data_IF_663309244984
#
_entry.id   IF_663309244984
#
_cell.length_a   1.000
_cell.length_b   1.000
_cell.length_c   1.000
_cell.angle_alpha   90.00
_cell.angle_beta   90.00
_cell.angle_gamma   90.00
#
_symmetry.space_group_name_H-M   'P 1'
#
loop_
_entity.id
_entity.type
_entity.pdbx_description
1 polymer ?
#
# COMPACT_ATOMS: atom_id res chain seq x y z
N UNK A 1 3.85 14.46 19.18
CA UNK A 1 3.70 13.43 17.99
C UNK A 1 2.42 12.52 17.60
N UNK A 2 2.01 12.21 18.48
CA UNK A 2 0.02 11.92 18.23
C UNK A 2 -0.60 12.54 18.11
N UNK A 3 -0.60 13.73 18.73
CA UNK A 3 -1.25 14.90 18.11
C UNK A 3 -1.27 15.65 17.05
N UNK A 4 -0.11 15.23 16.08
CA UNK A 4 0.50 15.99 14.57
C UNK A 4 -0.32 14.94 13.28
N UNK A 5 -0.60 13.49 14.23
CA UNK A 5 -1.27 12.55 13.05
C UNK A 5 -2.65 13.31 11.90
N UNK A 6 -3.26 14.04 13.27
CA UNK A 6 -4.62 14.86 12.60
C UNK A 6 -4.41 16.26 11.99
N UNK A 7 -3.68 16.21 12.12
CA UNK A 7 -3.64 18.03 11.83
C UNK A 7 -3.59 17.98 10.38
N UNK A 8 -4.10 19.30 9.63
CA UNK A 8 -4.37 19.59 8.81
C UNK A 8 -3.42 19.79 8.05
N UNK A 9 -3.03 19.67 7.04
CA UNK A 9 -1.62 20.07 6.06
C UNK A 9 -2.00 20.68 4.90
N UNK A 10 -3.10 20.73 4.06
CA UNK A 10 -3.90 21.03 2.86
C UNK A 10 -3.32 20.41 1.61
N UNK A 11 -2.83 19.18 2.38
CA UNK A 11 -2.74 17.77 0.76
C UNK A 11 -3.86 17.36 0.68
N UNK A 12 -3.62 16.17 -0.16
CA UNK A 12 -4.72 15.89 -1.04
C UNK A 12 -6.16 14.99 0.58
N UNK A 13 -5.07 14.22 1.14
CA UNK A 13 -5.36 13.20 2.32
C UNK A 13 -5.84 14.01 3.67
N UNK A 14 -5.23 15.41 3.17
CA UNK A 14 -5.33 16.01 4.44
C UNK A 14 -3.87 16.30 5.84
N UNK A 15 -3.81 15.03 6.15
CA UNK A 15 -3.63 14.81 7.04
C UNK A 15 -2.37 13.47 7.23
N UNK A 16 -1.65 13.26 8.40
CA UNK A 16 -0.76 12.14 7.88
C UNK A 16 -1.13 10.83 7.92
N UNK A 17 -2.19 10.76 9.12
CA UNK A 17 -3.12 9.71 9.55
C UNK A 17 -4.02 8.92 8.03
N UNK A 18 -4.70 10.13 7.34
CA UNK A 18 -5.20 10.29 6.29
C UNK A 18 -4.87 9.42 4.95
N UNK A 19 -3.50 10.28 4.83
CA UNK A 19 -2.59 9.36 3.89
C UNK A 19 -1.97 8.15 4.26
N UNK A 20 -1.69 7.64 5.19
CA UNK A 20 -1.50 6.23 5.75
C UNK A 20 -2.34 5.58 5.73
N UNK A 21 -3.87 5.46 5.63
CA UNK A 21 -4.69 5.06 5.85
C UNK A 21 -4.96 4.75 4.00
N UNK A 22 -4.81 5.34 3.59
CA UNK A 22 -5.40 5.65 1.80
C UNK A 22 -3.89 4.52 1.41
N UNK A 23 -2.49 4.38 1.75
CA UNK A 23 -1.54 3.84 1.43
C UNK A 23 -2.01 2.43 1.87
N UNK A 24 -2.20 2.09 3.19
CA UNK A 24 -2.95 0.72 3.38
C UNK A 24 -4.07 0.21 2.91
N UNK A 25 -5.13 0.93 2.75
CA UNK A 25 -6.26 0.59 1.61
C UNK A 25 -5.68 0.17 0.26
N UNK A 26 -5.04 0.98 -0.40
CA UNK A 26 -4.32 0.77 -1.54
C UNK A 26 -3.76 -0.36 -1.76
N UNK A 27 -2.84 -0.89 -1.14
CA UNK A 27 -2.41 -2.00 -0.89
C UNK A 27 -2.94 -3.13 -0.96
N UNK A 28 -3.90 -3.29 0.35
CA UNK A 28 -4.70 -4.31 0.42
C UNK A 28 -5.56 -4.01 -0.72
N UNK A 29 -6.35 -3.67 -1.40
CA UNK A 29 -6.91 -3.94 -2.72
C UNK A 29 -5.72 -4.05 -3.69
N UNK A 30 -5.03 -3.87 -3.67
CA UNK A 30 -3.83 -4.51 -4.57
C UNK A 30 -3.54 -5.84 -4.62
N UNK A 31 -3.50 -6.35 -3.02
CA UNK A 31 -2.82 -7.39 -2.83
C UNK A 31 -4.46 -8.70 -3.24
N UNK A 32 -5.38 -7.88 -2.95
CA UNK A 32 -6.56 -8.72 -3.43
C UNK A 32 -7.39 -8.86 -4.95
N UNK A 33 -6.58 -8.23 -5.89
CA UNK A 33 -6.50 -8.37 -7.11
C UNK A 33 -5.29 -8.99 -7.60
N UNK A 34 -4.21 -9.34 -7.03
CA UNK A 34 -2.68 -9.86 -7.38
C UNK A 34 -3.55 -11.75 -7.27
N UNK A 35 -4.26 -11.69 -5.63
CA UNK A 35 -4.80 -13.40 -5.56
C UNK A 35 -5.75 -13.65 -6.66
N UNK A 36 -6.26 -12.54 -7.27
CA UNK A 36 -7.53 -12.93 -8.29
C UNK A 36 -6.01 -13.57 -9.88
N UNK A 37 -4.86 -12.89 -10.18
CA UNK A 37 -4.43 -13.69 -10.94
C UNK A 37 -3.40 -14.65 -11.12
N UNK A 38 -4.23 -15.43 -10.23
CA UNK A 38 -3.02 -16.72 -9.70
C UNK A 38 -3.34 -17.22 -9.09
N UNK A 39 -2.68 -18.39 -8.47
CA UNK A 39 -2.57 -18.88 -7.05
C UNK A 39 -1.09 -18.71 -6.76
N UNK A 40 -1.36 -18.52 -5.53
CA UNK A 40 0.09 -18.16 -4.69
C UNK A 40 -0.34 -18.54 -3.16
N UNK A 41 1.30 -18.97 -2.67
CA UNK A 41 0.97 -19.48 -1.53
C UNK A 41 0.95 -18.78 -0.20
N UNK A 42 1.05 -17.74 -0.57
CA UNK A 42 1.27 -16.39 0.59
C UNK A 42 0.14 -15.90 0.28
N UNK A 43 -0.70 -15.61 -0.38
CA UNK A 43 -1.95 -15.12 -0.48
C UNK A 43 -3.12 -15.75 -0.25
N UNK A 44 -3.15 -17.10 -0.30
CA UNK A 44 -3.84 -18.08 0.02
C UNK A 44 -3.69 -18.41 1.35
N UNK A 45 -5.50 -18.57 1.84
CA UNK A 45 -6.09 -18.01 2.91
C UNK A 45 -5.15 -17.04 4.10
N UNK A 46 -4.66 -15.84 3.91
CA UNK A 46 -4.27 -15.05 4.32
C UNK A 46 -5.32 -14.18 5.11
N UNK A 47 -4.93 -13.97 6.07
CA UNK A 47 -5.82 -13.23 7.30
C UNK A 47 -6.59 -12.15 6.63
N UNK A 48 -6.15 -11.55 5.81
CA UNK A 48 -6.52 -9.90 5.38
C UNK A 48 -7.15 -10.34 3.82
N UNK A 49 -6.78 -11.19 3.10
CA UNK A 49 -7.72 -11.53 1.69
C UNK A 49 -9.18 -12.31 1.81
N UNK A 50 -9.14 -12.74 3.27
CA UNK A 50 -10.09 -13.77 3.28
C UNK A 50 -10.89 -13.16 4.10
N UNK A 51 -11.14 -11.91 4.65
CA UNK A 51 -11.84 -11.64 5.86
C UNK A 51 -12.86 -11.12 5.65
N UNK A 52 -13.62 -10.65 6.28
CA UNK A 52 -15.52 -10.59 5.76
C UNK A 52 -15.18 -9.20 4.65
N UNK A 53 -16.09 -8.72 3.66
CA UNK A 53 -16.00 -7.74 3.27
C UNK A 53 -15.59 -6.32 3.66
N UNK A 54 -14.96 -5.29 3.98
CA UNK A 54 -15.20 -4.30 4.33
C UNK A 54 -13.96 -4.01 5.81
N UNK A 55 -14.34 -5.34 6.59
CA UNK A 55 -13.45 -5.39 7.93
C UNK A 55 -12.66 -5.28 7.75
N UNK A 56 -11.55 -5.22 6.79
CA UNK A 56 -9.55 -4.98 7.42
C UNK A 56 -9.83 -3.56 6.82
N UNK A 57 -10.46 -2.99 6.26
CA UNK A 57 -10.76 -1.72 5.77
C UNK A 57 -11.03 -0.82 6.82
N UNK A 58 -12.16 -1.46 7.48
CA UNK A 58 -12.80 -0.58 8.71
C UNK A 58 -11.89 -0.56 9.77
N UNK A 59 -11.06 -1.60 10.05
CA UNK A 59 -9.95 -2.01 11.27
C UNK A 59 -8.43 -0.89 10.49
N UNK A 60 -8.37 -0.69 9.40
CA UNK A 60 -7.29 0.08 8.97
C UNK A 60 -7.93 1.89 9.42
N UNK A 61 -9.03 2.37 8.91
CA UNK A 61 -9.52 3.44 9.60
C UNK A 61 -10.01 4.07 11.08
N UNK A 62 -10.31 2.98 11.90
CA UNK A 62 -10.64 2.82 13.18
C UNK A 62 -9.24 3.48 14.28
N UNK A 63 -8.41 3.03 14.08
CA UNK A 63 -6.88 3.48 15.01
C UNK A 63 -5.57 3.51 14.15
N UNK A 64 -4.56 3.98 14.27
CA UNK A 64 -3.47 4.29 13.37
C UNK A 64 -2.66 2.88 13.62
N UNK A 65 -2.61 2.72 15.13
CA UNK A 65 -1.84 1.40 15.86
C UNK A 65 -2.46 0.07 14.66
N UNK A 66 -3.62 0.23 14.61
CA UNK A 66 -3.44 -1.22 13.48
C UNK A 66 -3.41 -0.86 12.11
N UNK A 67 -3.36 0.35 11.71
CA UNK A 67 -3.18 0.43 10.04
C UNK A 67 -1.51 -0.06 9.78
N UNK A 68 -0.96 0.70 11.11
CA UNK A 68 0.42 0.72 11.01
C UNK A 68 0.74 -0.81 10.99
N UNK A 69 0.60 -1.68 12.00
CA UNK A 69 0.81 -3.15 11.48
C UNK A 69 0.06 -3.79 10.83
N UNK A 70 -1.34 -3.34 10.09
CA UNK A 70 -1.42 -3.84 9.08
C UNK A 70 -0.72 -3.98 7.40
N UNK A 71 -0.28 -2.47 7.46
CA UNK A 71 0.64 -2.28 6.66
C UNK A 71 1.95 -2.78 6.42
N UNK A 72 2.50 -2.95 7.38
CA UNK A 72 3.65 -3.94 7.65
C UNK A 72 3.45 -5.48 7.46
N UNK A 73 2.42 -5.91 7.74
CA UNK A 73 1.54 -7.64 7.28
C UNK A 73 1.95 -7.42 5.76
N UNK A 74 0.84 -6.21 5.23
CA UNK A 74 0.78 -6.51 3.86
C UNK A 74 2.12 -5.96 3.16
N UNK A 75 2.91 -5.47 3.45
CA UNK A 75 4.41 -5.43 2.91
C UNK A 75 5.51 -6.12 2.86
N UNK A 76 4.80 -7.12 3.75
CA UNK A 76 5.23 -8.78 4.08
C UNK A 76 4.79 -9.74 2.90
N UNK A 77 3.76 -9.47 2.72
CA UNK A 77 2.58 -10.09 2.13
C UNK A 77 3.24 -10.45 0.50
N UNK A 78 3.64 -8.59 0.01
CA UNK A 78 3.73 -8.35 -1.61
C UNK A 78 5.42 -9.02 -1.47
N UNK A 79 6.26 -8.64 -0.93
CA UNK A 79 7.80 -9.48 -0.65
C UNK A 79 7.44 -10.96 -1.09
N UNK A 80 6.54 -11.77 -0.51
CA UNK A 80 6.23 -13.00 -0.03
C UNK A 80 5.82 -13.31 -1.72
N UNK A 81 4.47 -12.66 -2.21
CA UNK A 81 3.75 -12.90 -3.51
C UNK A 81 4.90 -12.24 -4.84
N UNK A 82 6.21 -11.31 -4.12
CA UNK A 82 7.13 -11.29 -5.32
C UNK A 82 7.90 -12.34 -5.79
N UNK A 83 8.46 -13.02 -4.65
CA UNK A 83 9.09 -14.31 -4.21
C UNK A 83 8.53 -15.47 -4.86
N UNK A 84 7.22 -15.68 -5.15
CA UNK A 84 6.65 -16.53 -5.84
C UNK A 84 6.47 -16.35 -7.43
N UNK A 85 6.75 -14.91 -7.81
CA UNK A 85 6.74 -15.07 -9.12
C UNK A 85 7.77 -15.49 -10.07
N UNK A 86 7.37 -15.71 -11.24
CA UNK A 86 8.60 -16.16 -12.26
C UNK A 86 8.35 -15.26 -13.72
N UNK A 87 9.85 -15.19 -14.25
CA UNK A 87 9.63 -13.84 -15.33
C UNK A 87 8.14 -14.58 -16.46
N UNK A 88 8.13 -15.61 -16.62
CA UNK A 88 7.22 -16.15 -17.72
C UNK A 88 5.89 -15.19 -17.26
N UNK A 89 5.70 -15.56 -15.72
CA UNK A 89 4.38 -14.71 -14.94
C UNK A 89 4.44 -12.65 -15.01
N UNK A 90 5.30 -12.37 -14.86
CA UNK A 90 5.74 -11.06 -14.73
C UNK A 90 5.34 -10.28 -16.34
N UNK A 91 5.51 -11.24 -17.32
CA UNK A 91 5.27 -10.99 -18.60
C UNK A 91 4.08 -11.18 -19.13
N UNK A 92 3.27 -11.77 -18.49
CA UNK A 92 1.81 -12.17 -18.66
C UNK A 92 0.64 -10.97 -18.90
N UNK A 93 -0.09 -11.22 -19.26
CA UNK A 93 -1.24 -10.20 -19.35
C UNK A 93 -2.07 -10.26 -18.19
N UNK A 94 -2.61 -9.47 -17.26
CA UNK A 94 -3.41 -9.57 -15.83
C UNK A 94 -4.35 -8.56 -16.53
N UNK A 95 -5.86 -9.11 -15.90
CA UNK A 95 -7.28 -8.20 -16.47
C UNK A 95 -8.16 -8.04 -15.04
N UNK A 96 -8.31 -6.69 -14.52
CA UNK A 96 -9.03 -5.98 -13.52
C UNK A 96 -9.77 -5.36 -14.01
N UNK A 97 -10.79 -4.94 -12.89
CA UNK A 97 -11.71 -4.13 -13.11
C UNK A 97 -11.06 -2.76 -12.07
N UNK A 98 -11.50 -1.46 -12.30
CA UNK A 98 -11.25 -0.61 -11.14
C UNK A 98 -12.07 -0.40 -10.10
N UNK A 99 -11.96 0.28 -9.07
CA UNK A 99 -13.16 0.83 -8.12
C UNK A 99 -14.60 1.43 -8.75
N UNK A 100 -14.50 1.67 -10.36
CA UNK A 100 -15.62 2.16 -10.84
C UNK A 100 -16.43 1.11 -11.62
N UNK A 101 -15.81 -0.03 -11.92
CA UNK A 101 -16.46 -1.40 -12.65
C UNK A 101 -15.89 -1.17 -13.87
N UNK A 102 -14.80 -0.45 -14.52
CA UNK A 102 -14.17 -0.07 -15.65
C UNK A 102 -13.36 -1.55 -15.75
N UNK A 103 -13.12 -2.31 -17.15
CA UNK A 103 -12.05 -2.90 -17.14
C UNK A 103 -11.24 -2.56 -17.79
N UNK A 104 -9.68 -3.36 -16.94
CA UNK A 104 -8.21 -3.28 -17.58
C UNK A 104 -7.73 -4.09 -17.96
N UNK A 105 -6.54 -4.25 -18.96
CA UNK A 105 -5.60 -5.17 -19.30
C UNK A 105 -4.39 -4.44 -19.10
N UNK A 106 -3.40 -5.29 -18.12
CA UNK A 106 -2.45 -5.07 -18.46
C UNK A 106 -1.23 -5.76 -18.12
N UNK A 107 0.72 -5.49 -18.69
CA UNK A 107 1.25 -6.72 -18.53
C UNK A 107 1.55 -6.59 -16.71
N UNK A 108 1.67 -8.02 -16.22
CA UNK A 108 1.75 -8.06 -14.92
C UNK A 108 2.70 -7.17 -13.97
N UNK A 109 4.15 -7.30 -14.62
CA UNK A 109 4.99 -6.59 -14.16
C UNK A 109 4.63 -4.79 -13.91
N UNK A 110 3.94 -4.33 -14.76
CA UNK A 110 3.46 -3.16 -15.01
C UNK A 110 2.46 -2.78 -13.89
N UNK A 111 1.76 -3.52 -13.45
CA UNK A 111 0.63 -3.46 -12.01
C UNK A 111 1.51 -3.31 -10.67
N UNK A 112 2.31 -4.26 -10.62
CA UNK A 112 3.48 -4.46 -9.46
C UNK A 112 4.14 -2.75 -9.77
N UNK A 113 5.13 -2.53 -11.01
CA UNK A 113 5.08 -1.24 -10.59
C UNK A 113 4.57 -0.02 -10.35
N UNK A 114 3.03 -0.10 -10.66
CA UNK A 114 2.20 0.89 -9.91
C UNK A 114 2.17 0.72 -8.89
N UNK A 115 2.10 0.08 -8.01
CA UNK A 115 1.91 -0.53 -6.75
C UNK A 115 3.56 0.20 -6.09
N UNK A 116 4.48 0.21 -6.29
CA UNK A 116 5.87 0.48 -5.92
C UNK A 116 5.59 1.85 -5.94
N UNK A 117 5.82 2.27 -7.22
CA UNK A 117 5.22 3.50 -7.65
C UNK A 117 4.52 4.41 -6.65
N UNK A 118 3.43 4.08 -6.76
CA UNK A 118 1.96 4.85 -5.71
C UNK A 118 2.40 4.67 -4.76
N UNK A 119 3.16 3.71 -4.13
CA UNK A 119 3.86 3.79 -1.92
C UNK A 119 5.09 5.07 -2.36
N UNK A 120 5.81 4.90 -3.42
CA UNK A 120 7.03 6.07 -3.31
C UNK A 120 6.20 7.60 -3.38
N UNK A 121 5.06 7.64 -4.18
CA UNK A 121 4.64 8.84 -4.24
C UNK A 121 3.78 9.47 -3.11
N UNK A 122 2.89 8.90 -2.08
CA UNK A 122 2.67 8.80 -1.32
C UNK A 122 4.17 9.38 -0.19
N UNK A 123 4.99 8.75 -0.02
CA UNK A 123 6.00 8.64 0.97
C UNK A 123 6.68 10.30 0.66
N UNK A 124 6.50 10.64 -0.80
CA UNK A 124 7.15 11.64 -0.97
C UNK A 124 5.87 12.73 -0.78
N UNK A 125 4.62 12.58 -0.82
CA UNK A 125 3.46 13.17 0.59
C UNK A 125 3.73 13.29 1.76
N UNK A 126 3.91 12.29 2.74
CA UNK A 126 4.20 12.22 3.96
C UNK A 126 5.35 12.32 4.42
N UNK A 127 6.54 13.21 3.70
CA UNK A 127 7.93 13.86 3.78
C UNK A 127 7.32 15.47 3.83
N UNK A 128 6.75 15.48 3.26
CA UNK A 128 5.91 16.99 2.90
C UNK A 128 5.21 17.38 3.72
N UNK A 129 4.77 16.58 4.44
CA UNK A 129 3.59 16.85 5.39
C UNK A 129 4.54 16.90 6.91
N UNK A 130 5.38 16.19 6.72
CA UNK A 130 6.20 15.93 8.03
C UNK A 130 6.80 17.42 8.22
N UNK A 131 7.60 18.22 7.05
CA UNK A 131 8.12 19.18 6.93
C UNK A 131 7.36 20.67 7.19
N UNK A 132 5.84 20.40 6.83
CA UNK A 132 4.84 21.31 6.93
C UNK A 132 4.82 21.59 8.53
N UNK A 133 4.73 19.83 8.96
CA UNK A 133 4.58 20.07 10.50
C UNK A 133 5.73 20.61 11.60
N UNK A 134 6.46 20.82 10.81
CA UNK A 134 8.24 20.62 11.47
C UNK A 134 8.47 19.78 12.40
N UNK A 135 8.27 18.50 11.49
CA UNK A 135 8.42 16.89 12.29
C UNK A 135 10.11 17.04 11.41
N UNK A 136 10.88 16.59 12.25
CA UNK A 136 12.26 15.84 11.60
C UNK A 136 12.24 15.02 10.86
N UNK A 137 12.65 14.70 9.41
CA UNK A 137 12.30 13.25 8.74
C UNK A 137 13.27 13.24 7.91
N UNK A 138 13.94 12.31 7.35
CA UNK A 138 14.77 11.86 5.95
C UNK A 138 14.16 10.66 5.28
N UNK A 139 13.00 11.36 4.31
CA UNK A 139 12.56 10.47 3.25
C UNK A 139 13.11 11.01 1.78
N UNK A 140 14.42 11.38 1.96
CA UNK A 140 14.94 11.69 1.02
C UNK A 140 15.27 11.07 0.09
N UNK A 141 15.47 9.94 0.14
CA UNK A 141 16.55 8.69 -0.16
C UNK A 141 15.65 7.27 -1.04
N UNK A 142 15.81 6.80 -1.96
CA UNK A 142 15.05 5.43 -2.31
C UNK A 142 15.86 4.61 -1.65
N UNK A 143 16.78 4.50 -1.03
CA UNK A 143 17.17 3.86 0.07
C UNK A 143 17.23 4.64 1.57
N UNK A 144 16.67 3.75 2.66
CA UNK A 144 16.75 4.24 3.73
C UNK A 144 18.43 4.12 4.22
N UNK A 145 18.88 5.30 4.74
CA UNK A 145 19.82 5.66 5.62
C UNK A 145 20.36 4.87 6.40
N UNK A 146 21.07 3.58 6.72
CA UNK A 146 21.52 3.50 8.36
C UNK A 146 22.29 4.24 8.98
N UNK A 147 21.85 5.69 9.90
CA UNK A 147 22.61 6.05 10.81
C UNK A 147 23.14 4.78 11.67
N UNK A 148 24.50 4.82 11.93
CA UNK A 148 25.21 4.07 13.00
C UNK A 148 25.43 5.23 14.02
#
# INVERSE_FOLDING_TARGET
ARESLELDTGTFFHTIKGTMEHIALAELLWLKRFSSFGKFASLENNKYLTSEPGKVEKDIVEKIENCLVILEDLDELLIKLIDELSEEALQSVVRYKNTKGDAFEKIYYQTILHVLVHGIHHQGELSAMMDILKIKNDFSGFTSYKYN
#
